data_IF_075654621157
#
_entry.id   IF_075654621157
#
_cell.length_a   1.000
_cell.length_b   1.000
_cell.length_c   1.000
_cell.angle_alpha   90.00
_cell.angle_beta   90.00
_cell.angle_gamma   90.00
#
_symmetry.space_group_name_H-M   'P 1'
#
loop_
_entity.id
_entity.type
_entity.pdbx_description
1 polymer ?
#
# COMPACT_ATOMS: atom_id res chain seq x y z
N UNK A 1 -16.37 25.64 -0.73
CA UNK A 1 -14.78 25.75 -0.84
C UNK A 1 -14.44 26.35 -0.01
N UNK A 2 -13.48 25.93 0.59
CA UNK A 2 -13.10 26.75 1.62
C UNK A 2 -11.70 27.86 1.04
N UNK A 3 -12.04 29.38 1.87
CA UNK A 3 -10.93 29.91 0.64
C UNK A 3 -9.29 29.88 1.40
N UNK A 4 -8.53 30.04 0.32
CA UNK A 4 -6.97 29.92 0.54
C UNK A 4 -6.80 30.52 1.40
N UNK A 5 -7.22 31.52 2.17
CA UNK A 5 -7.15 32.52 3.40
C UNK A 5 -7.04 31.58 4.67
N UNK A 6 -8.36 30.84 4.55
CA UNK A 6 -8.52 29.61 5.75
C UNK A 6 -7.34 28.85 6.05
N UNK A 7 -7.16 28.04 4.69
CA UNK A 7 -5.94 26.94 4.54
C UNK A 7 -4.50 27.52 5.04
N UNK A 8 -4.39 28.53 4.85
CA UNK A 8 -3.10 29.76 5.03
C UNK A 8 -2.81 29.54 6.75
N UNK A 9 -3.87 30.37 7.28
CA UNK A 9 -4.28 30.01 8.56
C UNK A 9 -3.42 28.43 9.39
N UNK A 10 -4.61 27.68 9.07
CA UNK A 10 -4.35 26.49 9.48
C UNK A 10 -3.15 25.65 9.07
N UNK A 11 -2.74 25.69 8.00
CA UNK A 11 -1.65 24.87 7.04
C UNK A 11 -0.72 25.66 6.63
N UNK A 12 0.43 26.54 7.12
CA UNK A 12 1.05 27.43 6.53
C UNK A 12 2.34 27.10 5.87
N UNK A 13 2.67 25.66 6.33
CA UNK A 13 3.65 25.23 5.37
C UNK A 13 3.02 24.93 4.33
N UNK A 14 1.83 24.82 3.30
CA UNK A 14 1.74 24.90 2.21
C UNK A 14 1.59 25.96 1.05
N UNK A 15 1.69 26.94 1.64
CA UNK A 15 1.64 28.08 1.23
C UNK A 15 2.80 28.71 1.30
N UNK A 16 4.05 28.10 1.37
CA UNK A 16 5.58 28.67 1.19
C UNK A 16 5.55 28.60 -0.15
N UNK A 17 6.19 29.81 -0.79
CA UNK A 17 6.91 30.21 -2.21
C UNK A 17 7.01 28.63 -3.12
N UNK A 18 7.97 27.71 -1.95
CA UNK A 18 8.08 26.21 -2.99
C UNK A 18 7.05 25.78 -2.75
N UNK A 19 6.05 25.61 -1.98
CA UNK A 19 5.27 24.76 -2.52
C UNK A 19 3.65 25.03 -2.97
N UNK A 20 3.59 26.61 -3.47
CA UNK A 20 2.53 27.02 -3.63
C UNK A 20 2.30 26.61 -5.13
N UNK A 21 3.40 26.18 -6.38
CA UNK A 21 2.61 25.59 -7.62
C UNK A 21 2.70 24.35 -7.08
N UNK A 22 2.86 23.74 -5.93
CA UNK A 22 2.65 21.71 -5.71
C UNK A 22 1.32 22.10 -5.02
N UNK A 23 0.74 22.85 -4.21
CA UNK A 23 -0.39 23.15 -3.97
C UNK A 23 -1.40 23.24 -4.94
N UNK A 24 -1.35 24.07 -6.09
CA UNK A 24 -2.40 24.13 -7.15
C UNK A 24 -2.22 22.97 -7.94
N UNK A 25 -0.97 22.45 -8.42
CA UNK A 25 -0.81 21.05 -8.88
C UNK A 25 -1.92 19.81 -7.90
N UNK A 26 -1.80 19.90 -6.72
CA UNK A 26 -2.69 19.52 -5.80
C UNK A 26 -4.25 19.28 -5.83
N UNK A 27 -4.50 20.23 -6.07
CA UNK A 27 -6.11 20.72 -6.47
C UNK A 27 -6.81 20.28 -7.45
N UNK A 28 -5.65 20.26 -8.94
CA UNK A 28 -6.28 19.48 -10.24
C UNK A 28 -6.30 18.20 -9.53
N UNK A 29 -5.22 17.61 -8.86
CA UNK A 29 -5.09 15.97 -8.71
C UNK A 29 -6.63 15.77 -8.19
N UNK A 30 -6.82 16.40 -6.91
CA UNK A 30 -8.55 16.68 -5.95
C UNK A 30 -9.57 16.77 -6.74
N UNK A 31 -9.69 17.35 -8.25
CA UNK A 31 -11.17 17.48 -9.11
C UNK A 31 -10.97 16.05 -9.62
N UNK A 32 -9.95 15.15 -9.97
CA UNK A 32 -9.91 14.12 -10.50
C UNK A 32 -10.40 13.07 -9.76
N UNK A 33 -10.03 13.10 -8.72
CA UNK A 33 -11.08 12.11 -7.58
C UNK A 33 -12.27 11.79 -7.54
N UNK A 34 -12.15 10.43 -7.38
CA UNK A 34 -13.73 10.33 -7.21
C UNK A 34 -14.49 10.56 -5.40
N UNK A 35 -15.68 11.48 -5.73
CA UNK A 35 -16.38 12.40 -4.61
C UNK A 35 -16.64 11.23 -3.67
N UNK A 36 -17.24 11.64 -2.57
CA UNK A 36 -17.68 10.70 -1.14
C UNK A 36 -16.87 11.08 -0.08
N UNK A 37 -17.62 10.59 1.20
CA UNK A 37 -16.98 10.47 2.15
C UNK A 37 -15.71 9.53 2.95
N UNK A 38 -15.80 8.34 1.66
CA UNK A 38 -14.89 7.44 1.61
C UNK A 38 -13.68 7.61 0.99
N UNK A 39 -13.72 8.30 0.55
CA UNK A 39 -12.43 9.23 -0.65
C UNK A 39 -12.12 10.48 0.38
N UNK A 40 -12.38 10.83 1.40
CA UNK A 40 -11.56 11.92 2.35
C UNK A 40 -9.97 11.66 2.45
N UNK A 41 -9.54 10.84 2.58
CA UNK A 41 -8.32 10.33 2.51
C UNK A 41 -7.50 10.41 1.87
N UNK A 42 -8.27 9.80 0.24
CA UNK A 42 -7.33 10.29 -0.51
C UNK A 42 -7.33 11.85 -1.04
N UNK A 43 -8.02 12.33 -1.18
CA UNK A 43 -7.83 14.27 -1.07
C UNK A 43 -7.43 14.43 -0.56
N UNK A 44 -7.61 14.49 1.32
CA UNK A 44 -6.16 14.62 2.16
C UNK A 44 -4.79 14.36 1.59
N UNK A 45 -4.70 13.05 1.00
CA UNK A 45 -3.29 12.43 0.58
C UNK A 45 -2.73 13.78 -0.36
N UNK A 46 -3.70 13.90 -1.18
CA UNK A 46 -3.53 14.88 -2.51
C UNK A 46 -3.27 16.30 -2.56
N UNK A 47 -4.14 16.80 -1.37
CA UNK A 47 -3.57 18.11 -0.86
C UNK A 47 -2.41 17.93 -0.82
N UNK A 48 -1.97 17.27 0.99
CA UNK A 48 -0.72 17.46 1.46
C UNK A 48 0.32 16.41 0.63
N UNK A 49 0.16 16.06 -0.28
CA UNK A 49 2.02 15.22 -1.42
C UNK A 49 2.70 16.68 -0.89
N UNK A 50 2.82 17.47 -1.34
CA UNK A 50 4.05 18.31 -1.10
C UNK A 50 4.75 18.34 0.15
N UNK A 51 3.75 18.11 1.24
CA UNK A 51 4.48 18.14 2.79
C UNK A 51 5.27 16.96 2.93
N UNK A 52 5.09 15.54 1.77
CA UNK A 52 5.67 14.46 2.15
C UNK A 52 5.02 13.78 3.45
N UNK A 53 6.30 12.61 3.86
CA UNK A 53 5.01 11.69 5.43
C UNK A 53 5.22 13.13 6.37
N UNK A 54 5.96 13.19 6.68
CA UNK A 54 6.80 13.37 8.14
C UNK A 54 5.63 14.44 8.50
N UNK A 55 5.49 15.88 7.50
CA UNK A 55 4.87 17.18 7.06
C UNK A 55 3.18 16.71 7.30
N UNK A 56 2.93 15.71 6.41
CA UNK A 56 1.62 15.42 6.50
C UNK A 56 1.35 15.01 7.76
N UNK A 57 1.72 14.14 8.23
CA UNK A 57 1.74 13.45 9.64
C UNK A 57 1.64 14.64 10.69
N UNK A 58 2.50 15.88 10.07
CA UNK A 58 2.73 16.72 11.50
C UNK A 58 1.31 17.48 11.80
N UNK A 59 1.10 17.51 10.14
CA UNK A 59 -0.01 18.67 9.87
C UNK A 59 -1.36 18.13 10.43
N UNK A 60 -1.71 16.63 9.84
CA UNK A 60 -2.75 15.64 10.38
C UNK A 60 -3.00 15.65 11.96
N UNK A 61 -1.86 15.59 12.56
CA UNK A 61 -1.70 15.99 13.69
C UNK A 61 -2.33 17.37 14.99
N UNK A 62 -1.66 18.16 14.14
CA UNK A 62 -2.16 19.65 14.42
C UNK A 62 -3.76 20.00 14.25
N UNK A 63 -4.51 19.38 12.98
CA UNK A 63 -5.38 19.00 12.98
C UNK A 63 -6.94 18.49 13.75
N UNK A 64 -5.91 17.70 14.38
CA UNK A 64 -6.54 16.77 15.93
C UNK A 64 -7.36 15.77 14.96
N UNK A 65 -6.88 15.15 13.87
CA UNK A 65 -7.90 13.92 13.31
C UNK A 65 -7.05 13.13 14.08
N UNK A 66 -8.22 11.89 13.79
CA UNK A 66 -8.01 10.67 14.35
C UNK A 66 -6.77 9.73 13.82
N UNK A 67 -6.20 8.96 14.74
CA UNK A 67 -5.33 8.51 14.75
C UNK A 67 -4.94 7.48 12.79
N UNK A 68 -6.56 6.57 13.09
CA UNK A 68 -7.09 6.16 11.75
C UNK A 68 -6.59 6.69 10.91
N UNK A 69 -7.16 8.33 10.71
CA UNK A 69 -6.90 8.62 9.01
C UNK A 69 -5.31 9.42 9.75
N UNK A 70 -4.58 10.02 10.12
CA UNK A 70 -2.90 9.87 10.10
C UNK A 70 -2.71 8.74 9.74
N UNK A 71 -3.02 7.76 10.30
CA UNK A 71 -1.72 6.70 9.43
C UNK A 71 -1.84 6.21 8.00
N UNK A 72 -3.77 6.63 7.45
CA UNK A 72 -3.69 6.24 5.89
C UNK A 72 -3.49 7.08 5.36
N UNK A 73 -3.77 8.32 5.64
CA UNK A 73 -3.20 9.60 4.69
C UNK A 73 -1.82 9.50 4.72
N UNK A 74 -0.87 9.48 5.84
CA UNK A 74 0.24 9.22 5.78
C UNK A 74 0.86 7.97 4.52
N UNK A 75 0.40 7.33 4.94
CA UNK A 75 0.58 5.58 4.17
C UNK A 75 0.61 5.85 2.56
N UNK A 76 -0.71 6.65 2.22
CA UNK A 76 -0.91 7.59 1.13
C UNK A 76 -0.16 8.01 0.44
N UNK A 77 0.34 8.96 1.06
CA UNK A 77 1.29 9.93 0.72
C UNK A 77 2.79 9.39 0.51
N UNK A 78 3.42 8.21 1.29
CA UNK A 78 4.07 7.47 1.50
C UNK A 78 4.50 6.53 0.11
N UNK A 79 3.51 6.01 -0.35
CA UNK A 79 3.34 5.52 -1.37
C UNK A 79 2.80 5.71 -2.84
N UNK A 80 2.94 7.47 -2.43
CA UNK A 80 2.01 7.97 -3.82
C UNK A 80 3.20 8.21 -4.50
N UNK A 81 4.57 7.34 -4.68
CA UNK A 81 6.05 7.20 -5.41
C UNK A 81 5.79 6.24 -6.05
N UNK A 82 4.54 5.26 -6.34
CA UNK A 82 4.67 3.66 -6.34
C UNK A 82 4.18 4.23 -8.21
N UNK A 83 5.03 3.08 -8.92
CA UNK A 83 5.64 2.95 -10.25
C UNK A 83 5.15 1.57 -10.45
N UNK A 84 3.83 1.26 -11.57
CA UNK A 84 3.18 -0.14 -12.05
C UNK A 84 3.91 -0.43 -12.88
N UNK A 85 3.71 -1.99 -12.62
CA UNK A 85 4.58 -2.81 -13.30
C UNK A 85 4.31 -3.32 -15.18
N UNK A 86 5.00 -2.87 -16.00
CA UNK A 86 4.61 -2.91 -17.34
C UNK A 86 4.04 -4.23 -17.41
N UNK A 87 4.76 -5.25 -17.32
CA UNK A 87 4.66 -6.63 -17.46
C UNK A 87 3.69 -7.28 -16.81
N UNK A 88 2.15 -8.14 -17.84
CA UNK A 88 1.00 -8.87 -16.76
C UNK A 88 1.65 -9.61 -15.46
N UNK A 89 2.73 -10.56 -15.56
CA UNK A 89 3.12 -11.57 -14.32
C UNK A 89 3.83 -10.38 -13.47
N UNK A 90 4.85 -9.86 -13.63
CA UNK A 90 5.38 -8.43 -12.47
C UNK A 90 4.14 -8.15 -11.72
N UNK A 91 3.21 -7.68 -12.86
CA UNK A 91 1.99 -6.68 -12.37
C UNK A 91 0.77 -7.65 -11.21
N UNK A 92 0.85 -8.74 -11.51
CA UNK A 92 0.52 -9.41 -10.85
C UNK A 92 0.74 -10.39 -9.51
N UNK A 93 2.27 -9.66 -9.17
CA UNK A 93 3.31 -10.17 -8.23
C UNK A 93 3.25 -8.64 -7.39
N UNK A 94 3.20 -7.70 -8.16
CA UNK A 94 3.30 -6.18 -7.39
C UNK A 94 1.74 -6.11 -6.81
N UNK A 95 0.56 -6.46 -7.46
CA UNK A 95 -0.56 -6.58 -7.10
C UNK A 95 -0.59 -7.14 -6.04
N UNK A 96 -0.33 -8.43 -5.83
CA UNK A 96 0.30 -9.23 -4.28
C UNK A 96 0.73 -8.93 -3.21
N UNK A 97 2.25 -8.17 -3.29
CA UNK A 97 2.64 -7.49 -2.40
C UNK A 97 2.24 -6.30 -2.35
N UNK A 98 1.00 -5.71 -2.56
CA UNK A 98 0.27 -4.59 -2.02
C UNK A 98 -1.03 -4.80 -1.45
N UNK A 99 -1.18 -5.97 -1.63
CA UNK A 99 -2.47 -6.55 -0.98
C UNK A 99 -2.35 -7.26 0.21
N UNK A 100 -0.88 -7.64 0.33
CA UNK A 100 -0.21 -7.91 1.92
C UNK A 100 0.39 -6.68 2.47
N UNK A 101 0.42 -5.69 1.92
CA UNK A 101 0.41 -4.44 3.10
C UNK A 101 -0.71 -3.87 3.13
N UNK A 102 -1.80 -3.20 2.48
CA UNK A 102 -2.73 -2.48 2.56
C UNK A 102 -4.11 -3.25 2.13
N UNK A 103 -4.60 -3.00 3.00
CA UNK A 103 -6.48 -3.32 2.53
C UNK A 103 -6.71 -3.32 1.68
N UNK A 104 -8.27 -3.66 0.80
CA UNK A 104 -8.34 -3.39 -0.46
C UNK A 104 -8.65 -2.16 -0.77
N UNK A 105 -9.63 -1.00 0.55
CA UNK A 105 -9.80 0.43 0.67
C UNK A 105 -8.79 1.17 0.12
N UNK A 106 -8.00 0.88 0.90
CA UNK A 106 -6.83 2.14 0.99
C UNK A 106 -5.67 1.84 -0.64
N UNK A 107 -5.71 0.27 -0.83
CA UNK A 107 -5.36 0.09 -2.16
C UNK A 107 -5.74 0.66 -2.95
N UNK A 108 -6.98 0.37 -3.53
CA UNK A 108 -7.76 1.43 -4.69
C UNK A 108 -7.71 2.84 -4.21
N UNK A 109 -8.23 3.51 -3.21
CA UNK A 109 -7.40 5.15 -3.32
C UNK A 109 -5.69 5.53 -3.33
N UNK A 110 -5.08 4.46 -3.16
CA UNK A 110 -3.38 5.16 -3.41
C UNK A 110 -3.45 4.80 -5.04
N UNK A 111 -4.07 3.75 -5.90
CA UNK A 111 -4.21 3.64 -7.19
C UNK A 111 -4.71 4.79 -7.74
N UNK A 112 -6.14 5.25 -7.13
CA UNK A 112 -7.13 5.95 -7.56
C UNK A 112 -5.72 7.56 -7.55
N UNK A 113 -5.45 7.61 -6.50
CA UNK A 113 -4.12 8.91 -6.59
C UNK A 113 -3.34 9.13 -7.36
N UNK A 114 -2.77 8.02 -6.99
CA UNK A 114 -1.44 8.12 -8.45
C UNK A 114 -1.93 7.68 -9.66
N UNK A 115 -2.88 7.30 -10.01
CA UNK A 115 -3.50 8.19 -11.50
C UNK A 115 -3.82 9.19 -12.07
N UNK A 116 -4.51 9.92 -10.57
CA UNK A 116 -4.42 11.21 -10.74
C UNK A 116 -3.62 12.04 -10.83
N UNK A 117 -2.59 11.79 -9.68
CA UNK A 117 -1.11 12.21 -10.12
C UNK A 117 -0.17 12.11 -11.25
N UNK A 118 -0.69 11.02 -12.01
CA UNK A 118 0.41 11.02 -12.96
C UNK A 118 -0.86 9.87 -14.00
N UNK A 119 -1.21 11.39 -14.98
CA UNK A 119 -2.34 10.96 -16.20
C UNK A 119 -1.90 10.13 -16.88
N UNK A 120 -0.95 10.18 -17.70
CA UNK A 120 0.02 9.64 -18.13
C UNK A 120 0.34 8.10 -18.09
N UNK A 121 0.08 7.75 -16.77
CA UNK A 121 -0.01 6.47 -16.87
C UNK A 121 -1.41 5.88 -15.60
N UNK A 122 -2.38 6.21 -16.05
CA UNK A 122 -3.73 6.07 -15.23
C UNK A 122 -4.01 4.77 -16.31
N UNK A 123 -3.92 4.46 -17.34
CA UNK A 123 -4.24 2.66 -17.72
C UNK A 123 -3.12 1.94 -17.25
N UNK A 124 -1.91 2.09 -16.70
CA UNK A 124 -1.14 0.84 -16.26
C UNK A 124 -2.13 1.21 -14.57
N UNK A 125 -2.20 2.46 -14.15
CA UNK A 125 -2.81 1.96 -12.26
C UNK A 125 -4.27 0.73 -12.52
N UNK A 126 -4.92 1.44 -13.92
CA UNK A 126 -6.38 0.91 -13.80
C UNK A 126 -6.42 -0.52 -13.97
N UNK A 127 -5.19 -1.16 -15.09
CA UNK A 127 -4.48 -2.40 -15.15
C UNK A 127 -4.33 -3.22 -13.60
N UNK A 128 -3.29 -2.21 -12.85
CA UNK A 128 -2.83 -2.75 -11.10
C UNK A 128 -4.32 -2.94 -10.42
N UNK A 129 -5.01 -2.03 -10.75
CA UNK A 129 -6.04 -2.49 -9.80
C UNK A 129 -6.85 -3.38 -10.25
N UNK A 130 -6.92 -3.61 -11.80
CA UNK A 130 -8.14 -4.91 -12.35
C UNK A 130 -7.19 -6.38 -11.58
N UNK A 131 -6.25 -6.41 -11.46
CA UNK A 131 -5.28 -7.07 -11.50
C UNK A 131 -5.24 -7.62 -9.83
N UNK A 132 -5.31 -6.80 -8.99
CA UNK A 132 -5.76 -6.87 -7.47
C UNK A 132 -7.00 -7.18 -6.94
N UNK A 133 -8.08 -6.85 -7.77
CA UNK A 133 -9.30 -7.13 -7.70
C UNK A 133 -9.39 -8.87 -8.17
N UNK A 134 -9.02 -9.10 -9.06
CA UNK A 134 -8.88 -10.15 -9.93
C UNK A 134 -8.29 -11.44 -8.35
N UNK A 135 -7.08 -11.35 -8.20
CA UNK A 135 -6.95 -11.90 -6.69
C UNK A 135 -7.34 -11.54 -5.37
N UNK A 136 -8.48 -10.73 -5.54
CA UNK A 136 -9.02 -10.50 -3.88
C UNK A 136 -10.44 -11.76 -4.49
N UNK A 137 -11.18 -11.61 -5.63
CA UNK A 137 -12.02 -12.57 -6.01
C UNK A 137 -11.80 -13.94 -6.12
N UNK A 138 -9.95 -14.32 -6.20
CA UNK A 138 -9.64 -15.39 -6.18
C UNK A 138 -8.92 -15.88 -4.53
N UNK A 139 -9.49 -15.17 -3.69
CA UNK A 139 -8.40 -15.00 -2.36
C UNK A 139 -7.01 -15.65 -2.10
N UNK A 140 -6.69 -15.09 -3.23
CA UNK A 140 -5.31 -15.21 -3.47
C UNK A 140 -4.36 -15.51 -2.33
N UNK A 141 -3.48 -15.91 -2.18
CA UNK A 141 -2.50 -15.80 -0.60
C UNK A 141 -1.65 -14.36 -1.30
N UNK A 142 -1.95 -13.98 -0.31
CA UNK A 142 -0.99 -12.26 -0.58
C UNK A 142 -0.05 -11.98 1.21
N UNK A 143 -0.96 -12.98 1.79
CA UNK A 143 -0.21 -12.29 3.68
C UNK A 143 0.28 -13.79 4.58
N UNK A 144 0.82 -13.76 5.05
CA UNK A 144 1.43 -15.18 6.15
C UNK A 144 0.63 -16.06 6.53
N UNK A 145 -0.43 -15.07 7.01
CA UNK A 145 -1.57 -15.63 7.55
C UNK A 145 -2.44 -16.58 6.29
N UNK A 146 -2.69 -16.60 5.04
CA UNK A 146 -3.19 -17.09 4.29
C UNK A 146 -2.28 -18.32 3.69
N UNK A 147 -0.96 -18.40 4.41
CA UNK A 147 -0.51 -19.70 3.80
C UNK A 147 -1.29 -20.95 4.14
N UNK A 148 -1.19 -21.85 3.36
CA UNK A 148 -1.69 -23.46 4.02
C UNK A 148 -0.88 -23.65 5.20
N UNK A 149 0.22 -23.67 5.63
CA UNK A 149 1.17 -24.02 6.18
C UNK A 149 1.52 -22.74 7.87
N UNK A 150 1.15 -22.60 8.83
CA UNK A 150 1.79 -21.92 9.80
C UNK A 150 3.14 -22.21 10.91
N UNK A 151 3.54 -21.29 11.97
CA UNK A 151 4.61 -21.64 12.40
C UNK A 151 4.57 -23.21 13.34
N UNK A 152 3.19 -23.37 13.69
CA UNK A 152 3.45 -24.81 14.61
C UNK A 152 3.45 -25.82 13.80
N UNK A 153 2.78 -26.00 12.46
CA UNK A 153 3.41 -26.99 11.42
C UNK A 153 5.10 -26.77 10.66
N UNK A 154 5.84 -25.85 10.95
CA UNK A 154 7.46 -25.36 10.78
C UNK A 154 8.07 -26.24 11.73
N UNK A 155 7.60 -25.28 13.53
CA UNK A 155 8.15 -26.25 14.71
C UNK A 155 7.70 -27.79 14.66
N UNK A 156 7.12 -28.54 14.13
CA UNK A 156 6.48 -30.08 14.36
C UNK A 156 7.46 -30.45 13.12
N UNK A 157 8.90 -29.89 12.13
CA UNK A 157 9.55 -30.39 11.46
C UNK A 157 10.81 -29.88 12.18
N UNK A 158 10.60 -29.31 13.26
CA UNK A 158 11.81 -28.99 13.95
C UNK A 158 12.43 -27.30 13.69
N UNK A 159 11.25 -26.88 13.32
CA UNK A 159 11.96 -25.28 13.26
C UNK A 159 11.81 -24.85 14.84
N UNK A 160 13.21 -24.44 14.87
CA UNK A 160 13.02 -23.19 16.60
C UNK A 160 12.46 -21.77 16.55
N UNK A 161 11.14 -22.02 17.63
CA UNK A 161 10.95 -20.43 17.92
C UNK A 161 11.49 -19.79 17.57
N UNK A 162 10.99 -18.02 17.05
CA UNK A 162 11.92 -17.06 17.02
C UNK A 162 11.78 -16.33 15.58
N UNK A 163 12.55 -15.55 15.06
CA UNK A 163 12.53 -14.81 13.87
C UNK A 163 13.06 -15.50 13.15
N UNK A 164 13.63 -16.51 13.18
CA UNK A 164 14.28 -17.98 12.03
C UNK A 164 12.61 -18.22 11.43
N UNK A 165 11.95 -18.48 11.88
CA UNK A 165 10.90 -18.99 12.23
C UNK A 165 9.62 -18.07 11.16
N UNK A 166 9.62 -16.97 11.56
CA UNK A 166 9.03 -15.74 11.01
C UNK A 166 9.51 -15.56 9.51
N UNK A 167 11.47 -15.59 9.73
CA UNK A 167 11.85 -15.00 8.39
C UNK A 167 11.73 -16.53 7.31
N UNK A 168 11.25 -18.15 7.38
CA UNK A 168 11.48 -18.93 6.50
C UNK A 168 9.67 -18.63 6.57
N UNK A 169 8.37 -18.16 7.30
CA UNK A 169 7.39 -17.79 6.71
C UNK A 169 7.15 -16.62 5.55
N UNK A 170 8.08 -16.09 5.90
CA UNK A 170 7.93 -14.71 4.86
C UNK A 170 8.82 -15.52 3.70
N UNK A 171 9.42 -16.46 3.21
CA UNK A 171 10.45 -16.57 2.22
C UNK A 171 9.14 -17.68 1.41
N UNK A 172 8.05 -18.22 2.13
CA UNK A 172 7.24 -19.51 1.59
C UNK A 172 6.54 -18.08 1.17
N UNK A 173 5.98 -17.11 1.95
CA UNK A 173 5.31 -16.56 0.97
C UNK A 173 5.68 -15.43 -0.18
N UNK A 174 6.58 -15.03 0.05
CA UNK A 174 7.61 -14.82 -1.22
C UNK A 174 7.61 -15.89 -2.24
N UNK A 175 8.00 -16.86 -2.30
CA UNK A 175 7.70 -18.09 -3.08
C UNK A 175 6.54 -18.24 -3.81
N UNK A 176 5.49 -18.22 -2.77
CA UNK A 176 4.19 -18.40 -3.61
C UNK A 176 3.96 -16.78 -4.47
N UNK A 177 3.87 -15.80 -3.66
CA UNK A 177 3.52 -14.48 -4.57
C UNK A 177 4.11 -14.51 -5.59
N UNK A 178 5.22 -15.03 -5.98
CA UNK A 178 6.17 -15.22 -6.90
C UNK A 178 5.95 -16.28 -8.03
N UNK A 179 4.91 -17.47 -7.79
CA UNK A 179 4.57 -18.28 -8.16
C UNK A 179 5.39 -19.72 -8.32
N UNK A 180 6.40 -19.16 -7.95
CA UNK A 180 7.13 -20.45 -7.67
C UNK A 180 6.88 -21.98 -6.82
N UNK A 181 6.03 -21.76 -5.65
CA UNK A 181 5.67 -22.79 -5.06
C UNK A 181 4.13 -22.65 -4.84
N UNK A 182 3.30 -23.68 -5.26
CA UNK A 182 2.16 -23.71 -5.18
C UNK A 182 1.43 -23.64 -3.37
N UNK A 183 0.29 -22.84 -3.29
CA UNK A 183 -0.63 -22.73 -1.62
C UNK A 183 -0.89 -23.91 -1.36
N UNK A 184 0.25 -24.74 -1.35
CA UNK A 184 -0.21 -25.92 -0.68
C UNK A 184 0.28 -26.56 0.11
N UNK A 185 -0.24 -27.19 1.21
CA UNK A 185 0.26 -27.37 2.48
C UNK A 185 1.85 -28.56 2.52
N UNK A 186 1.19 -29.76 1.31
CA UNK A 186 2.56 -30.30 1.40
C UNK A 186 3.45 -29.97 0.55
N UNK A 187 3.76 -29.25 -0.75
CA UNK A 187 4.46 -28.69 -1.30
C UNK A 187 5.16 -27.57 -0.58
N UNK A 188 4.51 -26.49 0.76
CA UNK A 188 5.61 -25.65 1.42
C UNK A 188 6.10 -26.64 2.34
N UNK A 189 5.66 -27.85 2.95
CA UNK A 189 5.94 -28.16 3.68
C UNK A 189 7.61 -28.68 3.09
N UNK A 190 7.42 -29.62 2.09
CA UNK A 190 8.39 -29.97 1.70
C UNK A 190 9.89 -29.11 1.02
N UNK A 191 9.60 -27.64 1.17
CA UNK A 191 10.06 -26.67 0.70
C UNK A 191 10.76 -25.97 2.35
N UNK A 192 10.34 -26.36 2.98
CA UNK A 192 11.32 -26.20 4.50
C UNK A 192 12.49 -26.32 4.05
N UNK A 193 13.56 -25.22 3.92
CA UNK A 193 14.97 -26.16 4.48
C UNK A 193 15.13 -25.66 6.48
N UNK A 194 15.23 -27.27 6.77
CA UNK A 194 16.04 -26.74 8.69
C UNK A 194 16.81 -26.59 8.26
N UNK A 195 17.96 -26.00 9.13
CA UNK A 195 19.18 -26.04 9.40
C UNK A 195 19.14 -26.27 10.74
N UNK A 196 19.74 -27.73 10.44
CA UNK A 196 20.29 -28.37 11.57
C UNK A 196 21.26 -27.50 12.61
N UNK A 197 21.21 -26.95 13.24
CA UNK A 197 22.19 -26.43 14.13
C UNK A 197 23.38 -27.85 14.76
N UNK A 198 24.19 -28.00 14.69
CA UNK A 198 25.51 -29.10 14.91
C UNK A 198 25.26 -29.19 16.39
#
# INVERSE_FOLDING_TARGET
WMEPAVFAVVLPELFTPENAPRFEAARAIIDTLPEGLPEVSARLAALLLPLGEQGTRKALKQLRCSNALIEEVTTLVREAGLVPEEKTAARAIQARRLLGRLEPDPLRRLLALCAAHRPEQAAAFAALQTAAGRLQAENACCRVGQLAVNGRDLMALGAKPGPGLRGQLEALLEAVITGQLPNERKALLAAVKIELDP
#
